data_IF_826100813106
#
_entry.id   IF_826100813106
#
_cell.length_a   1.000
_cell.length_b   1.000
_cell.length_c   1.000
_cell.angle_alpha   90.00
_cell.angle_beta   90.00
_cell.angle_gamma   90.00
#
_symmetry.space_group_name_H-M   'P 1'
#
loop_
_entity.id
_entity.type
_entity.pdbx_description
1 polymer ?
#
# COMPACT_ATOMS: atom_id res chain seq x y z
N UNK A 1 -2.63 -10.12 16.57
CA UNK A 1 -2.04 -9.79 15.78
C UNK A 1 -2.76 -8.03 15.48
N UNK A 2 -3.62 -8.17 15.00
CA UNK A 2 -4.48 -6.77 14.43
C UNK A 2 -5.14 -5.62 16.03
N UNK A 3 -4.87 -6.27 17.04
CA UNK A 3 -4.91 -5.59 18.17
C UNK A 3 -3.37 -4.91 18.84
N UNK A 4 -2.15 -5.44 19.25
CA UNK A 4 -1.03 -5.08 19.02
C UNK A 4 -1.05 -4.05 17.98
N UNK A 5 -0.97 -4.06 16.94
CA UNK A 5 -1.13 -3.42 16.03
C UNK A 5 -1.73 -2.06 15.82
N UNK A 6 -2.70 -1.95 16.48
CA UNK A 6 -3.47 -0.84 16.93
C UNK A 6 -3.47 -0.14 18.22
N UNK A 7 -2.87 -0.88 18.68
CA UNK A 7 -1.91 -0.29 19.88
C UNK A 7 -0.72 0.87 19.92
N UNK A 8 0.18 0.24 18.93
CA UNK A 8 1.48 0.51 18.70
C UNK A 8 1.11 1.92 18.10
N UNK A 9 -0.37 2.13 16.91
CA UNK A 9 -0.44 2.94 16.01
C UNK A 9 -1.15 4.17 16.58
N UNK A 10 -1.50 3.83 17.95
CA UNK A 10 -1.78 4.90 19.39
C UNK A 10 -0.60 5.55 19.95
N UNK A 11 -0.64 4.54 20.44
CA UNK A 11 0.91 4.64 21.27
C UNK A 11 2.18 5.82 20.43
N UNK A 12 2.09 5.88 18.79
CA UNK A 12 3.10 6.30 18.48
C UNK A 12 2.32 8.11 17.52
N UNK A 13 0.84 7.73 17.77
CA UNK A 13 0.40 8.98 17.87
C UNK A 13 0.45 9.89 19.12
N UNK A 14 0.05 9.34 20.36
CA UNK A 14 0.44 9.77 21.53
C UNK A 14 1.73 10.51 21.68
N UNK A 15 2.84 9.44 21.00
CA UNK A 15 4.03 10.26 21.16
C UNK A 15 4.42 11.39 20.55
N UNK A 16 3.76 11.08 19.32
CA UNK A 16 4.50 12.08 18.28
C UNK A 16 3.67 13.82 19.14
N UNK A 17 2.40 13.66 18.86
CA UNK A 17 1.72 14.40 19.87
C UNK A 17 2.51 15.46 21.06
N UNK A 18 3.46 14.38 22.15
CA UNK A 18 3.61 14.93 23.15
C UNK A 18 4.88 15.44 22.58
N UNK A 19 5.62 14.92 22.23
CA UNK A 19 7.01 15.50 21.55
C UNK A 19 6.36 16.92 20.49
N UNK A 20 5.90 17.04 19.96
CA UNK A 20 5.21 17.83 19.21
C UNK A 20 5.19 18.80 20.00
N UNK A 21 4.29 19.27 21.23
CA UNK A 21 4.07 20.16 22.37
C UNK A 21 4.82 20.14 23.18
N UNK A 22 6.04 19.30 23.10
CA UNK A 22 7.28 20.09 23.61
C UNK A 22 8.17 21.20 22.59
N UNK A 23 8.11 21.04 21.18
CA UNK A 23 8.59 22.11 20.61
C UNK A 23 7.39 23.50 20.67
N UNK A 24 8.32 24.45 20.78
CA UNK A 24 8.42 26.07 20.63
C UNK A 24 8.23 26.35 19.28
N UNK A 25 7.21 26.91 18.28
CA UNK A 25 7.73 27.49 17.27
C UNK A 25 8.41 28.44 16.81
N UNK A 26 8.44 28.99 18.14
CA UNK A 26 9.22 30.50 18.22
C UNK A 26 10.45 29.73 18.29
N UNK A 27 11.22 28.67 18.74
CA UNK A 27 12.45 28.16 18.58
C UNK A 27 12.67 27.96 17.34
N UNK A 28 11.86 27.21 16.22
CA UNK A 28 12.28 26.67 15.14
C UNK A 28 12.59 27.33 14.13
N UNK A 29 12.16 28.84 13.98
CA UNK A 29 12.45 29.77 13.14
C UNK A 29 13.51 30.20 12.98
N UNK A 30 14.82 30.18 13.98
CA UNK A 30 16.42 30.42 13.57
C UNK A 30 16.87 29.23 13.48
N UNK A 31 16.11 28.32 13.48
CA UNK A 31 16.77 26.52 12.76
C UNK A 31 15.90 26.10 11.53
N UNK A 32 15.26 27.14 10.71
CA UNK A 32 14.66 26.53 9.65
C UNK A 32 16.06 26.66 8.64
N UNK A 33 16.68 28.00 8.39
CA UNK A 33 17.72 27.88 7.69
C UNK A 33 18.36 26.36 7.69
N UNK A 34 19.06 26.40 8.87
CA UNK A 34 20.68 25.39 8.67
C UNK A 34 19.43 23.67 8.30
N UNK A 35 18.53 23.70 9.17
CA UNK A 35 17.71 22.50 9.05
C UNK A 35 17.51 22.23 8.06
N UNK A 36 16.93 23.16 7.43
CA UNK A 36 16.38 22.54 5.40
C UNK A 36 17.39 22.80 4.32
N UNK A 37 18.26 22.76 5.00
CA UNK A 37 19.64 22.80 3.79
C UNK A 37 20.14 21.24 4.14
N UNK A 38 20.31 21.28 5.53
CA UNK A 38 20.20 19.87 5.88
C UNK A 38 19.40 18.55 5.55
N UNK A 39 18.03 19.19 6.03
CA UNK A 39 16.83 18.05 5.46
C UNK A 39 17.04 17.79 3.59
N UNK A 40 17.20 18.81 2.91
CA UNK A 40 17.51 18.60 1.53
C UNK A 40 18.90 18.05 1.25
N UNK A 41 19.87 18.19 1.73
CA UNK A 41 20.84 17.28 1.51
C UNK A 41 20.81 15.84 1.69
N UNK A 42 20.32 15.86 3.19
CA UNK A 42 19.68 14.59 3.13
C UNK A 42 18.87 13.12 2.04
N UNK A 43 18.04 14.44 1.84
CA UNK A 43 17.12 13.74 1.27
C UNK A 43 17.25 13.15 -0.55
N UNK A 44 18.06 14.92 -0.82
CA UNK A 44 18.41 14.55 -2.40
C UNK A 44 19.75 13.96 -2.62
N UNK A 45 20.48 13.98 -1.54
CA UNK A 45 22.01 13.05 -1.33
C UNK A 45 22.78 11.92 -0.85
N UNK A 46 21.87 12.27 0.33
CA UNK A 46 23.09 11.16 1.51
C UNK A 46 21.99 10.06 1.46
N UNK A 47 20.28 9.77 1.22
CA UNK A 47 19.73 8.76 0.74
C UNK A 47 19.71 8.23 -0.30
N UNK A 48 19.89 8.71 -1.57
CA UNK A 48 19.85 8.06 -2.99
C UNK A 48 21.00 7.34 -2.97
N UNK A 49 22.29 8.18 -2.44
CA UNK A 49 23.82 7.25 -2.79
C UNK A 49 23.54 6.05 -1.61
N UNK A 50 23.05 6.23 -0.43
CA UNK A 50 22.89 4.97 0.58
C UNK A 50 22.48 3.89 -0.19
N UNK A 51 20.97 4.23 -0.47
CA UNK A 51 20.42 3.40 -0.99
C UNK A 51 20.86 2.47 -2.48
N UNK A 52 21.03 3.58 -3.34
CA UNK A 52 21.87 2.85 -4.52
C UNK A 52 22.99 2.17 -4.28
N UNK A 53 23.74 2.09 -3.27
CA UNK A 53 25.47 1.65 -2.80
C UNK A 53 24.53 0.54 -2.42
N UNK A 54 23.46 0.43 -1.10
CA UNK A 54 23.34 -0.49 -1.13
C UNK A 54 22.31 -1.88 -1.67
N UNK A 55 21.45 -1.05 -2.77
CA UNK A 55 21.06 -1.69 -3.94
C UNK A 55 21.67 -2.03 -5.40
N UNK A 56 23.15 -2.01 -5.59
CA UNK A 56 24.05 -2.26 -6.19
C UNK A 56 24.28 -3.39 -6.66
N UNK A 57 24.51 -4.36 -5.26
CA UNK A 57 24.54 -5.85 -6.00
C UNK A 57 22.89 -6.41 -6.28
N UNK A 58 22.09 -6.20 -6.20
CA UNK A 58 20.62 -6.65 -7.10
C UNK A 58 20.53 -6.24 -8.06
N UNK A 59 20.56 -7.36 -9.17
CA UNK A 59 20.67 -7.54 -10.73
C UNK A 59 19.19 -7.29 -10.74
N UNK A 60 17.67 -7.60 -10.64
CA UNK A 60 16.68 -7.71 -11.17
C UNK A 60 16.02 -6.92 -11.09
N UNK A 61 16.80 -5.84 -10.67
CA UNK A 61 15.43 -4.47 -10.59
C UNK A 61 16.16 -3.34 -11.61
N UNK A 62 15.31 -2.66 -11.96
CA UNK A 62 15.49 -1.39 -12.65
C UNK A 62 15.96 -0.01 -12.14
N UNK A 63 16.74 0.47 -13.21
CA UNK A 63 17.15 1.86 -12.46
C UNK A 63 15.66 2.61 -11.99
N UNK A 64 14.87 2.65 -12.60
CA UNK A 64 13.38 3.43 -12.29
C UNK A 64 13.53 2.77 -10.49
N UNK A 65 12.99 1.66 -10.89
CA UNK A 65 12.42 0.96 -9.44
C UNK A 65 13.59 1.72 -8.19
N UNK A 66 14.39 1.45 -8.29
CA UNK A 66 15.78 1.53 -7.51
C UNK A 66 15.99 3.13 -7.09
N UNK A 67 15.34 4.10 -8.19
CA UNK A 67 15.39 5.84 -7.59
C UNK A 67 13.92 5.58 -7.16
N UNK A 68 12.88 4.81 -7.43
CA UNK A 68 11.80 5.52 -6.53
C UNK A 68 12.02 4.70 -4.82
N UNK A 69 12.63 3.53 -4.65
CA UNK A 69 12.88 3.21 -3.23
C UNK A 69 13.51 4.07 -2.39
N UNK A 70 14.59 4.88 -3.92
CA UNK A 70 15.47 5.99 -3.07
C UNK A 70 14.82 7.09 -2.78
N UNK A 71 13.77 7.46 -3.04
CA UNK A 71 12.92 8.57 -3.02
C UNK A 71 12.30 8.59 -1.88
N UNK A 72 11.06 7.03 -1.87
CA UNK A 72 10.80 6.43 -0.68
C UNK A 72 11.34 6.81 0.50
N UNK A 73 11.28 7.21 1.31
CA UNK A 73 11.96 6.98 2.88
C UNK A 73 10.79 8.17 3.83
N UNK A 74 9.97 7.72 4.12
CA UNK A 74 9.44 8.74 5.01
C UNK A 74 10.01 8.77 6.15
N UNK A 75 10.04 9.46 7.21
CA UNK A 75 10.80 9.49 8.19
C UNK A 75 10.08 9.30 9.37
N UNK A 76 9.95 8.11 10.06
CA UNK A 76 9.49 7.85 11.12
C UNK A 76 9.68 8.45 12.45
N UNK A 77 9.01 8.03 13.33
CA UNK A 77 9.39 8.36 14.56
C UNK A 77 10.58 8.45 15.41
N UNK A 78 11.51 7.54 14.86
CA UNK A 78 12.72 7.01 15.73
C UNK A 78 13.63 8.16 15.57
N UNK A 79 14.06 8.85 14.91
CA UNK A 79 15.23 10.39 14.87
C UNK A 79 14.39 10.96 16.02
N UNK A 80 13.14 11.49 16.20
CA UNK A 80 12.93 12.56 17.23
C UNK A 80 13.13 11.80 18.33
N UNK A 81 12.67 10.49 18.69
CA UNK A 81 13.00 9.36 20.27
C UNK A 81 14.87 10.08 20.63
N UNK A 82 15.41 9.32 19.55
CA UNK A 82 16.73 9.49 19.22
C UNK A 82 17.22 10.99 19.90
N UNK A 83 16.77 11.77 19.49
CA UNK A 83 16.97 13.35 20.12
C UNK A 83 16.32 14.05 20.89
N UNK A 84 15.51 12.83 21.94
CA UNK A 84 15.33 13.36 23.60
C UNK A 84 16.53 13.03 24.14
N UNK A 85 17.39 11.88 23.57
CA UNK A 85 18.81 11.28 24.66
C UNK A 85 19.89 12.93 24.61
N UNK A 86 20.00 13.34 23.87
CA UNK A 86 20.97 15.17 24.02
C UNK A 86 20.27 15.70 25.13
N UNK A 87 18.84 15.93 24.90
CA UNK A 87 17.70 16.59 25.56
C UNK A 87 17.68 15.88 27.58
N UNK A 88 18.25 14.58 27.61
CA UNK A 88 17.34 13.80 28.90
C UNK A 88 19.05 14.10 29.67
N UNK A 89 20.11 13.67 28.94
CA UNK A 89 21.25 13.92 29.22
C UNK A 89 21.89 15.15 29.51
N UNK A 90 20.77 16.45 29.95
CA UNK A 90 21.38 17.64 29.81
C UNK A 90 22.82 18.24 29.07
N UNK A 91 22.65 17.91 27.47
CA UNK A 91 24.02 18.10 26.78
C UNK A 91 23.57 20.27 26.40
N UNK A 92 24.91 20.68 26.51
CA UNK A 92 24.75 22.18 25.82
C UNK A 92 23.69 21.98 24.56
N UNK A 93 23.15 23.08 24.29
CA UNK A 93 22.67 23.20 22.98
C UNK A 93 21.55 21.80 22.36
N UNK A 94 21.54 20.95 23.31
CA UNK A 94 20.50 19.89 23.43
C UNK A 94 18.76 20.37 22.82
N UNK A 95 18.57 21.45 23.05
CA UNK A 95 17.23 21.97 22.69
C UNK A 95 17.36 22.40 21.16
N UNK A 96 18.51 22.85 20.92
CA UNK A 96 18.73 23.39 19.12
C UNK A 96 18.89 21.97 18.58
N UNK A 97 19.80 20.84 19.05
CA UNK A 97 19.79 19.50 18.42
C UNK A 97 18.30 18.98 18.54
N UNK A 98 17.35 18.77 19.24
CA UNK A 98 16.05 18.97 19.04
C UNK A 98 15.21 19.10 18.02
N UNK A 99 14.96 20.36 18.40
CA UNK A 99 14.80 21.24 17.48
C UNK A 99 15.12 20.93 15.60
N UNK A 100 15.97 20.99 15.52
CA UNK A 100 16.54 20.38 14.41
C UNK A 100 15.92 19.16 13.48
N UNK A 101 16.13 18.66 14.57
CA UNK A 101 15.92 17.28 13.91
C UNK A 101 13.90 16.52 13.98
N UNK A 102 13.34 17.34 15.12
CA UNK A 102 12.35 17.63 14.88
C UNK A 102 11.85 18.33 13.19
N UNK A 103 12.68 19.69 12.98
CA UNK A 103 11.81 20.30 12.31
C UNK A 103 12.46 19.38 10.93
N UNK A 104 13.41 18.62 11.01
CA UNK A 104 13.83 17.80 9.68
C UNK A 104 12.96 16.88 9.47
N UNK A 105 12.18 16.19 10.61
CA UNK A 105 11.34 15.00 10.26
C UNK A 105 10.04 15.52 9.67
N UNK A 106 9.40 16.47 10.51
CA UNK A 106 8.08 17.21 10.34
C UNK A 106 8.36 17.65 8.50
N UNK A 107 9.23 18.37 8.36
CA UNK A 107 9.02 18.94 7.03
C UNK A 107 9.32 17.87 5.88
N UNK A 108 10.11 16.68 6.46
CA UNK A 108 10.17 15.54 5.68
C UNK A 108 8.68 14.59 4.96
N UNK A 109 8.58 14.68 6.29
CA UNK A 109 7.08 13.74 5.86
C UNK A 109 6.04 15.16 5.61
N UNK A 110 5.57 15.77 5.94
CA UNK A 110 4.93 17.03 4.86
C UNK A 110 5.05 16.95 3.19
N UNK A 111 6.54 17.20 3.17
CA UNK A 111 6.71 17.21 2.35
C UNK A 111 6.77 16.08 1.23
N UNK A 112 7.17 14.85 1.47
CA UNK A 112 7.70 13.49 0.99
C UNK A 112 6.56 12.77 0.90
N UNK A 113 5.52 12.57 1.92
CA UNK A 113 4.10 12.13 1.45
C UNK A 113 3.26 12.44 0.69
N UNK A 114 2.91 13.84 0.17
CA UNK A 114 2.30 14.11 -1.67
C UNK A 114 3.35 13.50 -2.53
N UNK A 115 5.11 14.08 -2.45
CA UNK A 115 5.81 13.80 -3.63
C UNK A 115 6.28 12.39 -3.98
N UNK A 116 6.16 11.26 -3.09
CA UNK A 116 6.13 9.75 -3.31
C UNK A 116 5.09 9.31 -4.17
N UNK A 117 3.98 10.34 -4.05
CA UNK A 117 2.58 9.82 -5.42
C UNK A 117 3.12 10.06 -6.66
N UNK A 118 3.44 11.55 -6.37
CA UNK A 118 4.03 12.29 -7.97
C UNK A 118 5.23 11.93 -8.31
N UNK A 119 6.06 11.31 -7.28
CA UNK A 119 7.61 10.82 -8.14
C UNK A 119 7.37 9.20 -9.00
N UNK A 120 6.33 8.11 -8.01
CA UNK A 120 5.85 7.05 -8.76
C UNK A 120 5.22 7.66 -9.82
N UNK A 121 4.51 8.16 -10.33
CA UNK A 121 3.55 8.78 -11.35
C UNK A 121 4.32 8.93 -12.62
N UNK A 122 5.30 10.29 -12.01
CA UNK A 122 6.80 10.40 -13.10
C UNK A 122 7.51 9.67 -13.59
N UNK A 123 7.81 8.13 -12.45
CA UNK A 123 8.70 7.50 -13.00
C UNK A 123 7.61 5.65 -13.81
N UNK A 124 6.61 6.44 -14.43
CA UNK A 124 6.09 5.38 -14.79
C UNK A 124 5.52 3.81 -13.91
N UNK A 125 5.68 4.29 -12.81
CA UNK A 125 5.69 2.92 -11.79
C UNK A 125 4.56 2.70 -10.74
N UNK A 126 3.36 3.39 -11.30
CA UNK A 126 2.29 3.29 -10.75
C UNK A 126 1.27 1.99 -11.48
N UNK A 127 1.67 0.61 -10.67
CA UNK A 127 0.46 -0.24 -11.31
C UNK A 127 -0.96 0.58 -11.70
N UNK A 128 -1.38 0.18 -13.21
CA UNK A 128 -2.26 0.20 -13.93
C UNK A 128 -3.64 -0.92 -13.53
N UNK A 129 -3.74 -1.29 -12.51
CA UNK A 129 -4.26 -2.64 -12.25
C UNK A 129 -5.26 -1.62 -11.76
N UNK A 130 -6.83 -1.73 -12.61
CA UNK A 130 -7.61 -0.64 -12.04
C UNK A 130 -8.29 -1.14 -10.60
N UNK A 131 -8.69 -0.10 -10.12
CA UNK A 131 -9.18 -0.13 -8.22
C UNK A 131 -10.06 -1.59 -7.93
N UNK A 132 -9.22 -2.38 -7.50
CA UNK A 132 -10.05 -3.59 -7.18
C UNK A 132 -11.26 -3.35 -6.44
N UNK A 133 -12.26 -3.59 -6.41
CA UNK A 133 -13.51 -3.30 -6.14
C UNK A 133 -13.35 -3.57 -4.64
N UNK A 134 -13.71 -2.96 -2.94
CA UNK A 134 -13.58 -3.64 -2.40
C UNK A 134 -14.81 -4.84 -1.77
N UNK A 135 -14.37 -5.77 -2.24
CA UNK A 135 -15.41 -6.67 -1.86
C UNK A 135 -15.69 -6.60 -0.65
N UNK A 136 -17.22 -6.46 -0.04
CA UNK A 136 -17.87 -6.49 1.10
C UNK A 136 -17.84 -7.40 1.74
N UNK A 137 -17.52 -8.74 1.42
CA UNK A 137 -16.87 -10.15 1.94
C UNK A 137 -15.04 -10.16 1.94
N UNK A 138 -14.97 -9.88 2.72
CA UNK A 138 -13.67 -10.46 3.25
C UNK A 138 -13.39 -11.74 3.60
N UNK A 139 -12.96 -12.78 2.96
CA UNK A 139 -12.68 -14.00 3.71
C UNK A 139 -11.57 -14.05 4.45
N UNK A 140 -11.40 -13.78 5.59
CA UNK A 140 -10.08 -13.52 6.25
C UNK A 140 -9.73 -15.56 6.39
N UNK A 141 -9.06 -16.43 5.95
CA UNK A 141 -8.43 -17.62 5.88
C UNK A 141 -9.08 -18.87 5.20
N UNK A 142 -9.88 -18.55 4.26
CA UNK A 142 -10.32 -19.95 3.45
C UNK A 142 -11.40 -20.04 4.35
N UNK A 143 -12.18 -21.35 3.58
CA UNK A 143 -12.94 -22.17 4.41
C UNK A 143 -12.90 -23.54 4.23
N UNK A 144 -11.80 -23.71 4.97
CA UNK A 144 -11.39 -25.68 4.49
C UNK A 144 -10.39 -25.04 3.73
N UNK A 145 -10.09 -26.22 1.84
CA UNK A 145 -9.76 -26.34 1.05
C UNK A 145 -10.15 -25.02 -0.13
N UNK A 146 -10.93 -24.09 0.44
CA UNK A 146 -11.89 -23.70 -0.66
C UNK A 146 -11.01 -21.75 -0.06
N UNK A 147 -11.23 -20.97 -1.63
CA UNK A 147 -10.22 -19.43 -1.81
C UNK A 147 -11.54 -19.25 -2.59
N UNK A 148 -11.59 -17.83 -2.59
CA UNK A 148 -12.00 -16.97 -3.51
C UNK A 148 -10.97 -16.47 -4.11
N UNK A 149 -11.44 -16.49 -5.83
CA UNK A 149 -10.44 -16.11 -6.93
C UNK A 149 -11.66 -14.96 -7.69
N UNK A 150 -11.00 -14.10 -8.08
CA UNK A 150 -11.31 -13.05 -8.97
C UNK A 150 -11.41 -13.50 -10.38
N UNK A 151 -12.08 -13.37 -11.56
CA UNK A 151 -12.31 -13.08 -12.70
C UNK A 151 -13.01 -12.27 -13.49
N UNK A 152 -11.82 -11.80 -14.28
CA UNK A 152 -12.19 -10.78 -15.39
C UNK A 152 -12.97 -11.37 -16.51
N UNK A 153 -14.34 -10.89 -16.75
CA UNK A 153 -14.86 -10.80 -17.99
C UNK A 153 -14.75 -9.87 -19.35
N UNK A 154 -13.25 -10.11 -20.17
CA UNK A 154 -13.20 -9.43 -21.44
C UNK A 154 -14.48 -9.12 -21.76
N UNK A 155 -14.75 -8.13 -22.31
CA UNK A 155 -15.74 -7.94 -24.08
C UNK A 155 -15.48 -8.69 -25.14
N UNK A 156 -16.31 -9.64 -25.78
CA UNK A 156 -15.90 -10.63 -26.19
C UNK A 156 -16.05 -12.44 -25.61
N UNK A 157 -16.03 -12.09 -24.77
CA UNK A 157 -15.96 -13.45 -23.97
C UNK A 157 -16.43 -14.39 -24.09
N UNK A 158 -16.35 -16.17 -24.22
CA UNK A 158 -17.29 -16.94 -24.41
C UNK A 158 -18.62 -16.72 -23.84
N UNK A 159 -18.64 -16.47 -22.48
CA UNK A 159 -18.92 -16.36 -21.12
C UNK A 159 -20.29 -15.15 -21.43
N UNK A 160 -19.66 -14.35 -22.14
CA UNK A 160 -20.53 -12.87 -21.99
C UNK A 160 -21.72 -13.20 -22.38
N UNK A 161 -23.40 -12.61 -22.28
CA UNK A 161 -24.23 -12.91 -23.01
C UNK A 161 -25.13 -14.46 -22.05
N UNK A 162 -23.92 -15.28 -21.52
CA UNK A 162 -24.38 -16.50 -20.75
C UNK A 162 -25.07 -16.54 -19.39
N UNK A 163 -26.34 -17.20 -19.21
CA UNK A 163 -26.25 -17.52 -17.64
C UNK A 163 -25.69 -18.48 -17.23
N UNK A 164 -25.22 -17.59 -15.60
CA UNK A 164 -24.85 -18.78 -14.59
C UNK A 164 -24.68 -19.96 -14.40
N UNK A 165 -25.99 -20.63 -14.74
CA UNK A 165 -26.27 -21.88 -14.66
C UNK A 165 -25.89 -22.90 -16.32
N UNK A 166 -25.87 -21.79 -17.25
CA UNK A 166 -25.29 -22.24 -18.89
C UNK A 166 -23.99 -22.12 -18.27
N UNK A 167 -23.35 -22.11 -17.55
CA UNK A 167 -21.53 -22.08 -17.37
C UNK A 167 -21.01 -23.58 -17.35
N UNK A 168 -21.75 -24.49 -16.82
CA UNK A 168 -21.33 -25.76 -16.21
C UNK A 168 -20.36 -25.78 -15.47
N UNK A 169 -20.08 -24.80 -14.09
CA UNK A 169 -19.54 -25.24 -13.45
C UNK A 169 -19.68 -26.17 -12.70
N UNK A 170 -18.10 -26.68 -11.71
CA UNK A 170 -18.31 -27.85 -11.19
C UNK A 170 -19.36 -27.53 -10.13
N UNK A 171 -19.40 -28.45 -9.26
CA UNK A 171 -19.66 -28.77 -7.43
C UNK A 171 -19.46 -27.31 -6.86
N UNK A 172 -17.70 -27.74 -6.57
CA UNK A 172 -17.14 -26.96 -5.82
C UNK A 172 -16.96 -25.47 -6.36
N UNK A 173 -17.47 -24.72 -7.63
CA UNK A 173 -17.38 -23.82 -8.08
C UNK A 173 -18.59 -22.77 -7.70
N UNK A 174 -18.69 -21.89 -6.85
CA UNK A 174 -19.82 -20.83 -6.54
C UNK A 174 -19.36 -19.78 -6.83
N UNK A 175 -19.87 -18.66 -7.47
CA UNK A 175 -20.07 -17.28 -8.21
C UNK A 175 -20.71 -17.03 -6.59
N UNK A 176 -20.00 -15.88 -6.18
CA UNK A 176 -20.22 -15.50 -4.87
C UNK A 176 -20.62 -13.77 -5.19
N UNK A 177 -20.24 -13.42 -5.34
CA UNK A 177 -20.34 -11.87 -6.16
C UNK A 177 -20.03 -11.45 -7.44
N UNK A 178 -20.77 -10.80 -8.28
CA UNK A 178 -20.90 -10.03 -9.44
C UNK A 178 -20.53 -8.53 -9.37
N UNK A 179 -19.17 -8.23 -9.92
CA UNK A 179 -19.16 -6.28 -9.79
C UNK A 179 -19.23 -5.96 -10.95
N UNK A 180 -20.34 -4.98 -11.43
CA UNK A 180 -20.64 -4.66 -12.71
C UNK A 180 -20.75 -2.85 -12.47
N UNK A 181 -20.55 -2.04 -13.14
CA UNK A 181 -20.71 -0.90 -13.54
C UNK A 181 -20.56 -0.06 -11.65
N UNK A 182 -19.52 -0.77 -11.00
CA UNK A 182 -19.09 -0.16 -9.69
C UNK A 182 -20.90 -1.04 -8.22
N UNK A 183 -21.52 -1.46 -8.92
CA UNK A 183 -22.54 -2.65 -8.52
C UNK A 183 -21.93 -3.82 -7.98
N UNK A 184 -22.71 -4.10 -6.84
CA UNK A 184 -22.11 -5.57 -6.50
C UNK A 184 -23.71 -6.28 -6.23
N UNK A 185 -23.40 -7.62 -7.42
CA UNK A 185 -25.02 -8.48 -6.92
C UNK A 185 -24.41 -9.85 -6.35
N UNK A 186 -25.28 -10.42 -6.16
CA UNK A 186 -25.55 -11.56 -5.65
C UNK A 186 -26.13 -12.50 -6.88
N UNK A 187 -25.26 -12.89 -8.13
CA UNK A 187 -26.25 -13.73 -8.89
C UNK A 187 -26.81 -15.02 -8.33
N UNK A 188 -27.55 -15.03 -9.16
CA UNK A 188 -28.62 -16.15 -9.51
C UNK A 188 -28.41 -17.04 -10.73
N UNK A 189 -28.75 -18.12 -10.93
CA UNK A 189 -28.86 -19.14 -11.72
C UNK A 189 -29.27 -18.20 -13.23
N UNK A 190 -30.20 -17.40 -12.96
CA UNK A 190 -30.90 -16.67 -13.80
C UNK A 190 -30.01 -15.44 -14.46
N UNK A 191 -29.11 -14.85 -13.89
CA UNK A 191 -28.15 -13.87 -14.21
C UNK A 191 -27.40 -14.18 -15.28
N UNK A 192 -27.54 -13.28 -15.88
CA UNK A 192 -26.77 -12.88 -17.23
C UNK A 192 -24.95 -12.10 -17.09
N UNK A 193 -24.22 -13.22 -17.75
CA UNK A 193 -22.66 -12.36 -17.41
C UNK A 193 -22.41 -11.24 -18.53
N UNK A 194 -22.30 -10.56 -18.44
CA UNK A 194 -21.98 -9.44 -19.37
C UNK A 194 -20.35 -9.21 -19.87
N UNK A 195 -19.62 -8.96 -20.57
CA UNK A 195 -18.72 -8.19 -20.84
C UNK A 195 -17.91 -6.86 -19.82
N UNK A 196 -17.29 -7.24 -19.30
CA UNK A 196 -16.65 -6.07 -18.32
C UNK A 196 -16.94 -6.34 -16.51
N UNK A 197 -17.93 -7.73 -16.47
CA UNK A 197 -18.05 -7.71 -15.46
C UNK A 197 -17.30 -8.82 -14.52
N UNK A 198 -16.75 -8.35 -13.38
CA UNK A 198 -15.59 -9.31 -12.22
C UNK A 198 -16.52 -9.85 -11.47
N UNK A 199 -15.98 -11.20 -11.91
CA UNK A 199 -16.74 -12.66 -10.81
C UNK A 199 -15.86 -12.88 -9.33
N UNK A 200 -16.49 -13.00 -8.41
CA UNK A 200 -15.57 -13.31 -7.35
C UNK A 200 -16.60 -15.13 -7.01
N UNK A 201 -15.24 -16.25 -7.33
CA UNK A 201 -15.84 -17.43 -7.47
C UNK A 201 -15.38 -18.19 -5.92
N UNK A 202 -15.79 -18.66 -5.70
CA UNK A 202 -15.32 -19.48 -4.25
C UNK A 202 -15.14 -21.33 -5.18
N UNK A 203 -14.31 -21.67 -4.81
CA UNK A 203 -13.59 -22.61 -5.29
C UNK A 203 -12.27 -23.49 -4.51
N UNK A 204 -11.78 -24.46 -4.66
CA UNK A 204 -10.98 -25.35 -4.50
C UNK A 204 -9.99 -25.43 -4.98
N UNK A 205 -8.03 -26.17 -4.67
CA UNK A 205 -7.35 -25.82 -5.53
C UNK A 205 -7.16 -26.52 -7.12
N UNK A 206 -7.92 -27.57 -6.74
CA UNK A 206 -8.53 -29.22 -7.34
C UNK A 206 -9.36 -28.47 -8.76
N UNK A 207 -10.18 -27.87 -8.40
CA UNK A 207 -11.37 -27.23 -9.72
C UNK A 207 -10.76 -25.52 -10.50
N UNK A 208 -9.86 -25.49 -9.57
CA UNK A 208 -8.97 -23.79 -10.37
C UNK A 208 -9.09 -24.51 -11.89
N UNK A 209 -8.15 -25.28 -12.07
CA UNK A 209 -7.78 -25.11 -13.77
C UNK A 209 -8.71 -25.38 -14.61
N UNK A 210 -9.82 -26.51 -14.43
CA UNK A 210 -11.19 -26.23 -15.16
C UNK A 210 -12.28 -24.88 -14.93
N UNK A 211 -12.39 -24.17 -13.79
CA UNK A 211 -13.31 -23.13 -13.72
C UNK A 211 -11.96 -22.43 -14.67
N UNK A 212 -11.03 -22.10 -14.49
CA UNK A 212 -10.41 -21.08 -15.84
C UNK A 212 -10.50 -21.26 -17.03
N UNK A 213 -10.63 -22.56 -17.09
CA UNK A 213 -11.20 -23.33 -18.52
C UNK A 213 -12.27 -22.38 -18.98
N UNK A 214 -13.33 -22.74 -18.65
CA UNK A 214 -15.10 -22.36 -18.42
C UNK A 214 -15.32 -21.01 -18.55
N UNK A 215 -14.01 -20.13 -17.62
CA UNK A 215 -14.57 -18.69 -17.70
C UNK A 215 -13.26 -18.17 -18.71
N UNK A 216 -12.29 -18.45 -19.30
CA UNK A 216 -11.24 -18.08 -20.58
C UNK A 216 -10.79 -16.65 -20.12
N UNK A 217 -10.19 -16.97 -18.70
CA UNK A 217 -9.60 -15.85 -17.89
C UNK A 217 -8.47 -16.28 -16.35
N UNK A 218 -7.65 -15.56 -16.65
CA UNK A 218 -6.60 -15.67 -15.62
C UNK A 218 -6.97 -15.58 -14.52
N UNK A 219 -7.68 -16.47 -13.46
CA UNK A 219 -8.17 -16.57 -12.26
C UNK A 219 -7.14 -16.18 -11.42
N UNK A 220 -7.39 -14.79 -10.74
CA UNK A 220 -6.12 -14.00 -9.97
C UNK A 220 -6.75 -14.48 -8.08
N UNK A 221 -5.66 -14.80 -7.38
CA UNK A 221 -6.35 -15.09 -6.01
C UNK A 221 -6.78 -13.83 -5.42
N UNK A 222 -7.48 -13.82 -4.40
CA UNK A 222 -7.94 -12.65 -3.84
C UNK A 222 -6.83 -12.29 -2.62
N UNK A 223 -6.23 -11.47 -2.33
CA UNK A 223 -5.57 -10.83 -1.68
C UNK A 223 -6.15 -10.01 -0.70
N UNK A 224 -5.65 -10.76 0.54
CA UNK A 224 -6.16 -10.35 2.02
C UNK A 224 -5.56 -8.33 2.19
#
# INVERSE_FOLDING_TARGET
MRFHDGLAWLVQIAMFLTLGLLVFPSELVPVIGPGTLVAIFLILVARPISVLVCLAPSRGMGIREKLLIAWVGLRGAVPIILATFPLVAGIEKAHTMFNMVFFIVVSSVVLQGPLISFFARFLGLQSTDPERPHYPIGMVGGIGDKSLVEFDVKQGSPIAGRRVLNLGLPASGLIVLLHRDGHFLVPSGGTVIEGGDRLLVLTNQESLPEIRSILGSHGRPQRA
#
